data_IF_042769841120
#
_entry.id   IF_042769841120
#
_cell.length_a   1.000
_cell.length_b   1.000
_cell.length_c   1.000
_cell.angle_alpha   90.00
_cell.angle_beta   90.00
_cell.angle_gamma   90.00
#
_symmetry.space_group_name_H-M   'P 1'
#
loop_
_entity.id
_entity.type
_entity.pdbx_description
1 polymer ?
#
# COMPACT_ATOMS: atom_id res chain seq x y z
N UNK A 1 -4.31 0.15 6.68
CA UNK A 1 -5.19 -0.17 5.90
C UNK A 1 -5.50 1.76 5.46
N UNK A 2 -5.28 2.10 4.21
CA UNK A 2 -5.83 3.48 3.41
C UNK A 2 -6.82 3.09 2.95
N UNK A 3 -8.21 3.91 3.02
CA UNK A 3 -9.51 3.18 2.17
C UNK A 3 -9.11 4.31 1.39
N UNK A 4 -9.14 5.09 0.92
CA UNK A 4 -8.68 6.42 0.12
C UNK A 4 -7.37 7.04 0.11
N UNK A 5 -6.55 6.20 -0.88
CA UNK A 5 -5.56 6.71 -1.85
C UNK A 5 -6.15 7.55 -3.20
N UNK A 6 -6.16 9.01 -2.62
CA UNK A 6 -5.69 9.76 -4.49
C UNK A 6 -4.84 9.91 -4.87
N UNK A 7 -4.49 9.40 -6.70
CA UNK A 7 -3.67 9.95 -7.50
C UNK A 7 -4.13 11.04 -8.12
N UNK A 8 -3.07 11.97 -8.13
CA UNK A 8 -3.11 13.21 -8.95
C UNK A 8 -1.85 13.54 -9.60
N UNK A 9 -1.64 13.55 -11.30
CA UNK A 9 -1.24 13.53 -11.85
C UNK A 9 -1.02 13.34 -13.18
N UNK A 10 -0.46 13.60 -14.54
CA UNK A 10 -0.48 13.27 -15.96
C UNK A 10 0.12 12.29 -16.59
N UNK A 11 1.73 12.77 -16.07
CA UNK A 11 2.71 11.97 -16.93
C UNK A 11 3.68 11.81 -15.60
N UNK A 12 3.99 12.68 -14.58
CA UNK A 12 4.11 12.11 -13.17
C UNK A 12 3.20 13.09 -12.01
N UNK A 13 2.85 12.37 -11.53
CA UNK A 13 2.28 12.53 -10.20
C UNK A 13 2.67 12.00 -8.66
N UNK A 14 1.40 12.39 -7.62
CA UNK A 14 1.61 11.96 -6.56
C UNK A 14 0.59 11.54 -6.20
N UNK A 15 0.79 10.47 -5.41
CA UNK A 15 -0.52 9.73 -4.50
C UNK A 15 -0.24 10.11 -2.85
N UNK A 16 -1.61 10.22 -2.56
CA UNK A 16 -1.61 10.69 -0.94
C UNK A 16 -3.09 9.90 -0.53
N UNK A 17 -3.18 9.27 0.88
CA UNK A 17 -3.94 8.78 1.48
C UNK A 17 -3.84 8.62 2.90
N UNK A 18 -4.47 8.64 3.77
CA UNK A 18 -4.82 8.67 5.35
C UNK A 18 -5.15 7.07 5.55
N UNK A 19 -5.03 6.93 6.84
CA UNK A 19 -5.80 5.22 6.82
C UNK A 19 -5.07 4.92 8.66
N UNK A 20 -5.44 3.74 8.98
CA UNK A 20 -5.04 3.01 10.50
C UNK A 20 -4.40 2.16 10.11
N UNK A 21 -3.69 1.77 11.17
CA UNK A 21 -2.96 0.46 11.34
C UNK A 21 -3.94 -0.12 12.50
N UNK A 22 -4.50 -1.60 11.98
CA UNK A 22 -5.14 -2.75 12.67
C UNK A 22 -4.67 -3.27 13.46
N UNK A 23 -4.58 -4.12 14.48
CA UNK A 23 -4.10 -5.25 15.40
C UNK A 23 -5.04 -5.44 16.22
N UNK A 24 -5.53 -7.22 16.04
CA UNK A 24 -6.31 -8.03 16.32
C UNK A 24 -7.98 -6.90 16.25
N UNK A 25 -8.09 -6.33 15.19
CA UNK A 25 -9.30 -5.94 14.74
C UNK A 25 -9.74 -4.31 15.25
N UNK A 26 -8.69 -3.98 16.24
CA UNK A 26 -8.91 -2.44 16.93
C UNK A 26 -8.14 -1.75 16.20
N UNK A 27 -7.77 -0.36 15.86
CA UNK A 27 -7.13 0.50 15.78
C UNK A 27 -6.51 0.83 16.40
N UNK A 28 -4.98 1.24 15.67
CA UNK A 28 -3.77 1.28 17.01
C UNK A 28 -2.98 2.13 16.77
N UNK A 29 -3.23 2.54 15.73
CA UNK A 29 -2.61 3.70 14.72
C UNK A 29 -2.64 4.60 13.66
N UNK A 30 -2.73 5.92 13.56
CA UNK A 30 -3.13 6.66 11.58
C UNK A 30 -1.89 7.00 11.57
N UNK A 31 -1.79 6.85 9.73
CA UNK A 31 -0.20 7.09 9.25
C UNK A 31 -0.98 7.57 7.71
N UNK A 32 -0.29 8.34 7.19
CA UNK A 32 -0.61 9.30 5.91
C UNK A 32 1.07 8.14 4.98
N UNK A 33 0.29 8.00 3.89
CA UNK A 33 1.19 7.17 2.19
C UNK A 33 1.12 8.15 1.77
N UNK A 34 2.20 8.45 1.05
CA UNK A 34 2.66 9.37 -0.32
C UNK A 34 3.57 8.07 -1.01
N UNK A 35 3.25 8.22 -2.70
CA UNK A 35 4.17 7.96 -3.27
C UNK A 35 4.25 8.37 -4.46
N UNK A 36 4.89 8.11 -5.59
CA UNK A 36 5.07 8.39 -6.67
C UNK A 36 4.54 7.93 -7.99
N UNK A 37 3.71 8.57 -8.65
CA UNK A 37 2.47 8.06 -9.96
C UNK A 37 3.49 7.93 -11.27
N UNK A 38 3.79 6.85 -11.62
CA UNK A 38 4.49 6.54 -12.84
C UNK A 38 3.35 6.05 -13.86
N UNK A 39 2.22 7.23 -14.58
CA UNK A 39 1.86 6.47 -15.67
C UNK A 39 0.65 7.55 -16.59
N UNK A 40 0.10 6.60 -17.45
CA UNK A 40 -0.82 7.48 -18.45
C UNK A 40 -1.87 7.36 -18.43
N UNK A 41 -2.19 7.41 -16.97
CA UNK A 41 -3.84 7.92 -16.31
C UNK A 41 -4.01 9.32 -16.22
N UNK A 42 -4.63 9.89 -17.19
CA UNK A 42 -5.05 10.95 -17.14
C UNK A 42 -6.97 10.81 -16.45
N UNK A 43 -6.31 11.32 -14.96
CA UNK A 43 -7.57 11.85 -13.99
C UNK A 43 -6.95 11.24 -12.62
N UNK A 44 -8.02 11.74 -11.73
CA UNK A 44 -8.33 11.54 -10.29
C UNK A 44 -8.97 10.17 -10.11
N UNK A 45 -7.99 9.03 -9.87
CA UNK A 45 -8.35 7.80 -8.78
C UNK A 45 -8.03 7.42 -7.68
N UNK A 46 -9.21 7.03 -7.24
CA UNK A 46 -9.02 6.83 -5.83
C UNK A 46 -8.94 5.00 -6.04
N UNK A 47 -8.04 4.50 -4.95
CA UNK A 47 -8.08 3.17 -4.26
C UNK A 47 -7.83 2.99 -3.04
N UNK A 48 -8.14 1.85 -2.69
CA UNK A 48 -7.73 1.33 -0.91
C UNK A 48 -6.51 0.49 -1.27
N UNK A 49 -5.53 1.03 0.08
CA UNK A 49 -4.52 -0.11 -0.07
C UNK A 49 -4.31 -0.47 1.30
N UNK A 50 -4.51 -2.04 0.93
CA UNK A 50 -4.17 -3.01 2.32
C UNK A 50 -2.37 -3.28 2.84
N UNK A 51 -2.03 -2.80 3.53
CA UNK A 51 -0.56 -3.53 3.78
C UNK A 51 -0.62 -4.66 4.59
N UNK A 52 -0.38 -5.44 4.29
CA UNK A 52 -0.76 -6.90 5.43
C UNK A 52 0.73 -7.27 6.10
N UNK A 53 1.15 -6.79 7.41
CA UNK A 53 2.31 -7.84 7.99
C UNK A 53 1.88 -9.17 8.08
N UNK A 54 2.77 -10.01 7.36
CA UNK A 54 2.42 -11.34 7.97
C UNK A 54 3.48 -12.05 8.64
N UNK A 55 3.96 -11.07 9.34
CA UNK A 55 5.65 -11.79 10.69
C UNK A 55 5.42 -10.58 11.22
N UNK A 56 5.56 -11.23 12.81
CA UNK A 56 5.40 -10.36 13.62
C UNK A 56 6.40 -8.85 13.90
N UNK A 57 8.56 -9.47 13.47
CA UNK A 57 9.36 -8.88 12.98
C UNK A 57 8.61 -7.61 11.84
N UNK A 58 7.66 -7.87 10.52
CA UNK A 58 7.68 -6.72 10.14
C UNK A 58 6.77 -6.04 10.26
N UNK A 59 5.91 -6.09 11.21
CA UNK A 59 5.01 -4.87 12.32
C UNK A 59 5.71 -4.75 13.03
N UNK A 60 6.84 -4.86 13.80
CA UNK A 60 6.94 -4.29 14.78
C UNK A 60 8.24 -3.43 14.33
N UNK A 61 8.80 -3.63 13.44
CA UNK A 61 9.67 -3.13 12.21
C UNK A 61 9.16 -1.60 12.03
N UNK A 62 7.85 -1.94 11.33
CA UNK A 62 7.08 -0.87 10.66
C UNK A 62 6.79 0.40 11.68
N UNK A 63 6.06 -0.50 13.20
CA UNK A 63 5.97 0.33 14.54
C UNK A 63 6.96 1.23 14.94
N UNK A 64 8.17 0.74 14.90
CA UNK A 64 9.30 1.60 15.70
C UNK A 64 9.84 2.69 14.59
N UNK A 65 9.33 2.79 13.32
CA UNK A 65 10.31 3.72 12.30
C UNK A 65 9.43 4.91 12.42
N UNK A 66 10.07 5.75 12.43
CA UNK A 66 9.18 7.42 12.10
C UNK A 66 8.79 7.83 10.36
N UNK A 67 8.56 6.54 9.81
CA UNK A 67 8.55 6.49 8.62
C UNK A 67 9.49 5.19 7.69
N UNK A 68 8.23 4.93 7.65
CA UNK A 68 8.71 3.39 6.80
C UNK A 68 8.21 3.44 5.19
N UNK A 69 9.18 2.77 4.22
CA UNK A 69 9.48 2.89 2.81
C UNK A 69 9.20 1.58 2.21
N UNK A 70 8.24 1.33 1.56
CA UNK A 70 8.00 0.07 1.07
C UNK A 70 9.27 -0.14 -0.76
N UNK A 71 9.82 -1.28 -0.20
CA UNK A 71 10.62 -2.04 -1.01
C UNK A 71 12.08 -1.87 -0.29
N UNK A 72 12.60 -0.38 0.18
CA UNK A 72 13.36 0.03 0.93
C UNK A 72 13.78 -0.65 2.52
N UNK A 73 12.85 -0.23 3.31
CA UNK A 73 12.64 -0.75 4.47
C UNK A 73 12.39 -2.02 4.94
N UNK A 74 11.91 -2.63 4.04
CA UNK A 74 10.79 -4.03 4.22
C UNK A 74 10.81 -4.88 2.63
N UNK A 75 10.77 -5.77 2.38
CA UNK A 75 10.89 -6.24 1.30
C UNK A 75 8.92 -6.37 0.63
N UNK A 76 8.28 -5.75 0.22
CA UNK A 76 6.92 -5.70 0.27
C UNK A 76 6.64 -6.24 -1.96
N UNK A 77 5.56 -7.31 -1.15
CA UNK A 77 5.26 -7.70 -2.20
C UNK A 77 3.58 -7.45 -2.53
N UNK A 78 3.68 -7.53 -4.39
CA UNK A 78 1.95 -7.09 -4.51
C UNK A 78 0.96 -8.13 -4.68
N UNK A 79 -0.56 -8.36 -4.39
CA UNK A 79 -0.58 -9.35 -4.64
C UNK A 79 -1.62 -8.67 -5.78
N UNK A 80 -1.14 -9.96 -6.93
CA UNK A 80 -2.44 -9.46 -8.14
C UNK A 80 -3.05 -10.24 -8.53
N UNK A 81 -4.21 -10.19 -9.38
CA UNK A 81 -5.01 -11.06 -9.96
C UNK A 81 -4.74 -10.85 -11.78
N UNK A 82 -4.57 -12.27 -11.90
CA UNK A 82 -4.66 -12.43 -13.25
C UNK A 82 -5.81 -12.31 -14.06
N UNK A 83 -5.78 -11.89 -15.59
CA UNK A 83 -6.83 -11.72 -16.22
C UNK A 83 -8.13 -13.35 -16.85
N UNK A 84 -7.47 -14.07 -15.73
CA UNK A 84 -8.16 -15.73 -15.82
C UNK A 84 -8.56 -15.49 -14.25
N UNK A 85 -8.28 -14.48 -13.51
CA UNK A 85 -9.13 -14.52 -12.23
C UNK A 85 -7.88 -15.46 -11.05
N UNK A 86 -6.85 -15.81 -11.87
CA UNK A 86 -5.75 -16.20 -10.91
C UNK A 86 -4.91 -15.65 -9.80
N UNK A 87 -4.95 -15.35 -8.74
CA UNK A 87 -4.26 -14.66 -7.81
C UNK A 87 -2.59 -14.97 -8.44
N UNK A 88 -1.56 -14.67 -8.10
CA UNK A 88 -0.19 -14.22 -8.45
C UNK A 88 0.23 -14.59 -6.92
N UNK A 89 0.56 -15.72 -6.77
CA UNK A 89 1.26 -16.76 -5.48
C UNK A 89 2.87 -16.24 -5.53
N UNK A 90 3.48 -15.99 -6.54
CA UNK A 90 5.01 -16.04 -6.70
C UNK A 90 5.98 -15.18 -5.54
N UNK A 91 5.16 -14.47 -4.45
CA UNK A 91 5.74 -13.30 -3.73
C UNK A 91 4.75 -13.71 -2.55
N UNK A 92 4.60 -14.99 -1.78
CA UNK A 92 3.75 -15.33 -1.12
C UNK A 92 4.34 -15.33 0.03
N UNK A 93 5.93 -15.69 0.37
CA UNK A 93 6.98 -15.65 1.27
C UNK A 93 7.02 -14.16 1.77
N UNK A 94 6.92 -13.41 1.44
CA UNK A 94 7.10 -12.04 1.89
C UNK A 94 6.85 -11.68 2.72
N UNK A 95 7.31 -10.59 3.78
CA UNK A 95 6.72 -10.80 4.99
C UNK A 95 6.05 -9.39 5.51
N UNK A 96 5.88 -8.40 4.47
CA UNK A 96 4.36 -7.58 3.47
C UNK A 96 4.13 -7.99 2.40
N UNK A 97 2.99 -8.29 2.42
CA UNK A 97 2.13 -8.23 1.38
C UNK A 97 0.99 -6.67 1.08
N UNK A 98 0.62 -6.43 0.45
CA UNK A 98 0.12 -6.09 -0.49
C UNK A 98 -1.21 -5.58 -1.25
N UNK A 99 -2.44 -5.32 -0.97
CA UNK A 99 -3.55 -5.38 -1.58
C UNK A 99 -3.78 -3.95 -2.15
N UNK A 100 -3.94 -3.81 -3.26
CA UNK A 100 -4.76 -3.02 -4.09
C UNK A 100 -6.29 -2.74 -4.64
N UNK A 101 -7.31 -2.01 -4.05
CA UNK A 101 -8.60 -2.27 -4.56
C UNK A 101 -9.26 -0.98 -5.31
N UNK A 102 -9.73 -1.40 -5.82
CA UNK A 102 -10.63 0.17 -6.84
C UNK A 102 -11.82 -0.20 -6.99
N UNK A 103 -13.29 0.46 -7.41
CA UNK A 103 -14.58 0.28 -7.48
C UNK A 103 -14.71 -1.33 -8.46
N UNK A 104 -13.74 -1.26 -9.29
CA UNK A 104 -14.31 -2.92 -10.37
C UNK A 104 -13.32 -3.60 -9.31
N UNK A 105 -12.59 -3.72 -8.39
CA UNK A 105 -11.97 -5.00 -7.34
C UNK A 105 -10.45 -5.16 -7.71
N UNK A 106 -10.06 -6.35 -7.54
CA UNK A 106 -8.63 -6.17 -7.35
C UNK A 106 -7.83 -5.49 -8.79
N UNK A 107 -6.76 -4.67 -8.28
CA UNK A 107 -6.30 -3.64 -9.20
C UNK A 107 -5.37 -4.63 -9.99
N UNK A 108 -4.56 -4.97 -10.81
CA UNK A 108 -4.04 -6.24 -11.45
C UNK A 108 -2.11 -5.42 -11.63
N UNK A 109 -2.26 -3.93 -11.99
CA UNK A 109 -1.10 -3.56 -11.91
C UNK A 109 -0.77 -2.13 -10.55
N UNK A 110 0.25 -2.80 -9.69
CA UNK A 110 0.31 -1.60 -8.93
C UNK A 110 1.90 -1.60 -8.70
N UNK A 111 2.55 -0.26 -8.45
CA UNK A 111 3.84 -0.43 -7.89
C UNK A 111 3.83 -0.04 -6.54
N UNK A 112 4.75 0.16 -5.57
CA UNK A 112 4.04 0.79 -4.60
C UNK A 112 5.98 0.41 -4.23
N UNK A 113 6.97 0.94 -4.97
CA UNK A 113 8.52 1.73 -5.11
C UNK A 113 8.38 2.70 -4.57
N UNK A 114 9.58 3.24 -3.55
CA UNK A 114 9.15 4.14 -3.13
C UNK A 114 8.05 5.22 -2.18
N UNK A 115 7.10 4.03 -1.88
CA UNK A 115 5.87 4.48 -1.15
C UNK A 115 6.41 4.70 0.25
N UNK A 116 6.18 5.82 1.09
CA UNK A 116 6.43 5.88 2.21
C UNK A 116 5.30 6.27 2.89
N UNK A 117 5.65 5.71 3.97
CA UNK A 117 4.28 5.43 5.58
C UNK A 117 4.95 6.59 6.17
N UNK A 118 3.48 7.50 7.16
CA UNK A 118 4.37 8.16 8.07
C UNK A 118 3.66 8.21 9.19
N UNK A 119 3.74 8.25 10.32
CA UNK A 119 3.08 8.18 11.45
C UNK A 119 1.58 9.58 11.31
N UNK A 120 0.80 10.12 11.48
CA UNK A 120 0.19 11.40 11.40
C UNK A 120 0.54 11.54 13.24
N UNK A 121 0.62 12.98 13.38
CA UNK A 121 0.76 13.75 14.58
C UNK A 121 -0.89 14.20 15.06
N UNK A 122 -1.80 13.18 15.82
CA UNK A 122 -2.85 13.49 15.93
C UNK A 122 -3.52 13.80 17.77
#
# INVERSE_FOLDING_TARGET
>A
MFPSVVEVGFVVGGQYGEGALRVGGTSVGYYSTVSAAFGFLAGAQSKALVFLFLTQDALNQFRQSKGWTAGADASVAVVKVGANGSVDTTTATAPVQVIALTNAGLMGNLSLEGTKVSPLAI
#
